data_IF_890369506552
#
_entry.id   IF_890369506552
#
_cell.length_a   1.000
_cell.length_b   1.000
_cell.length_c   1.000
_cell.angle_alpha   90.00
_cell.angle_beta   90.00
_cell.angle_gamma   90.00
#
_symmetry.space_group_name_H-M   'P 1'
#
loop_
_entity.id
_entity.type
_entity.pdbx_description
1 polymer ?
#
# COMPACT_ATOMS: atom_id res chain seq x y z
N UNK A 1 -9.05 -4.41 2.03
CA UNK A 1 -9.18 -5.25 3.31
C UNK A 1 -8.53 -3.77 4.07
N UNK A 2 -9.37 -3.82 5.33
CA UNK A 2 -8.88 -2.60 6.17
C UNK A 2 -7.68 -2.20 6.43
N UNK A 3 -6.94 -0.85 6.57
CA UNK A 3 -5.16 -0.85 6.85
C UNK A 3 -5.43 -0.33 8.28
N UNK A 4 -4.61 -1.21 9.15
CA UNK A 4 -4.61 -1.09 10.18
C UNK A 4 -3.35 -0.56 10.36
N UNK A 5 -3.27 0.92 10.87
CA UNK A 5 -2.08 1.86 11.29
C UNK A 5 -1.96 2.09 12.87
N UNK A 6 -1.05 2.25 13.53
CA UNK A 6 -1.21 3.36 14.31
C UNK A 6 -0.85 4.78 13.92
N UNK A 7 -1.39 5.88 14.30
CA UNK A 7 -0.91 7.22 14.25
C UNK A 7 0.43 7.61 15.05
N UNK A 8 1.33 8.29 14.90
CA UNK A 8 2.26 8.34 15.55
C UNK A 8 3.83 8.19 14.53
N UNK A 9 3.38 7.67 13.67
CA UNK A 9 4.70 7.27 12.28
C UNK A 9 4.37 7.08 11.31
N UNK A 10 4.96 7.58 10.28
CA UNK A 10 5.07 7.16 8.69
C UNK A 10 5.54 5.87 8.31
N UNK A 11 3.98 5.58 7.61
CA UNK A 11 4.04 4.13 7.56
C UNK A 11 3.95 3.36 6.10
N UNK A 12 5.18 2.72 5.67
CA UNK A 12 5.35 2.54 4.01
C UNK A 12 4.47 1.11 4.02
N UNK A 13 3.57 0.42 3.16
CA UNK A 13 2.97 -0.45 3.17
C UNK A 13 3.08 -0.86 1.96
N UNK A 14 3.57 -2.26 1.40
CA UNK A 14 3.54 -3.44 0.38
C UNK A 14 2.28 -3.18 -0.17
N UNK A 15 2.33 -2.66 -1.61
CA UNK A 15 0.80 -2.94 -2.29
C UNK A 15 1.12 -3.25 -3.88
N UNK A 16 0.02 -3.75 -4.32
CA UNK A 16 -0.30 -4.16 -5.31
C UNK A 16 -1.56 -2.73 -6.24
N UNK A 17 -0.41 -2.18 -6.87
CA UNK A 17 -1.94 -1.21 -8.00
C UNK A 17 -1.88 -1.98 -9.03
N UNK A 18 -3.53 -1.56 -9.23
CA UNK A 18 -4.28 -2.34 -10.54
C UNK A 18 -5.39 -1.01 -10.66
N UNK A 19 -5.67 -1.14 -11.84
CA UNK A 19 -6.94 -0.20 -13.04
C UNK A 19 -8.37 -1.52 -12.26
N UNK A 20 -9.47 -0.84 -12.20
CA UNK A 20 -10.66 -1.81 -12.30
C UNK A 20 -11.03 -1.52 -14.10
N UNK A 21 -12.14 -2.45 -13.62
CA UNK A 21 -12.94 -1.85 -14.94
C UNK A 21 -13.07 -0.34 -15.23
N UNK A 22 -13.36 0.31 -14.18
CA UNK A 22 -14.14 1.81 -14.43
C UNK A 22 -13.01 2.80 -14.82
N UNK A 23 -12.03 2.11 -14.88
CA UNK A 23 -10.39 3.27 -15.27
C UNK A 23 -9.72 3.54 -13.89
N UNK A 24 -10.30 3.17 -12.65
CA UNK A 24 -10.29 3.83 -11.26
C UNK A 24 -8.92 2.92 -10.76
N UNK A 25 -8.05 3.80 -10.72
CA UNK A 25 -6.76 3.12 -9.89
C UNK A 25 -7.37 2.81 -8.54
N UNK A 26 -7.00 1.55 -8.15
CA UNK A 26 -7.22 1.21 -6.92
C UNK A 26 -5.69 0.16 -6.24
N UNK A 27 -5.59 0.07 -5.22
CA UNK A 27 -4.58 -0.71 -4.58
C UNK A 27 -5.14 -1.41 -3.62
N UNK A 28 -4.22 -2.91 -3.05
CA UNK A 28 -4.52 -3.73 -2.25
C UNK A 28 -3.01 -4.13 -1.32
N UNK A 29 -2.90 -4.21 -0.42
CA UNK A 29 -1.64 -4.40 0.25
C UNK A 29 -1.14 -5.84 0.07
N UNK A 30 -0.16 -6.22 -0.17
CA UNK A 30 0.46 -7.58 -0.38
C UNK A 30 0.63 -8.95 0.46
N UNK A 31 -0.53 -8.46 1.87
CA UNK A 31 -1.12 -9.28 2.63
C UNK A 31 0.35 -8.85 4.07
N UNK A 32 1.28 -9.87 4.22
CA UNK A 32 1.82 -9.75 5.58
C UNK A 32 2.96 -8.65 5.01
N UNK A 33 3.17 -7.53 6.18
CA UNK A 33 3.81 -6.10 6.18
C UNK A 33 5.30 -6.17 6.61
N UNK A 34 5.85 -7.59 6.81
CA UNK A 34 6.94 -8.14 7.75
C UNK A 34 8.30 -7.08 7.30
N UNK A 35 8.97 -6.71 7.63
CA UNK A 35 9.99 -6.22 7.14
C UNK A 35 10.97 -6.83 6.64
N UNK A 36 10.76 -8.19 6.98
CA UNK A 36 11.82 -9.64 6.78
C UNK A 36 11.24 -10.43 6.05
N UNK A 37 9.78 -9.74 4.94
CA UNK A 37 9.21 -10.48 4.11
C UNK A 37 9.51 -10.35 2.70
N UNK A 38 10.41 -10.80 2.36
CA UNK A 38 10.98 -10.29 1.09
C UNK A 38 10.07 -10.76 -0.24
N UNK A 39 9.76 -11.74 0.17
CA UNK A 39 8.57 -11.77 -0.87
C UNK A 39 7.29 -10.86 -1.30
N UNK A 40 7.36 -10.06 -0.52
CA UNK A 40 6.35 -8.64 -0.46
C UNK A 40 6.54 -7.55 -1.27
N UNK A 41 7.91 -7.79 -1.16
CA UNK A 41 8.76 -6.54 -2.10
C UNK A 41 8.68 -7.05 -3.92
N UNK A 42 9.35 -8.28 -3.70
CA UNK A 42 8.89 -8.67 -5.28
C UNK A 42 7.50 -9.04 -5.66
N UNK A 43 6.26 -9.57 -4.72
CA UNK A 43 5.25 -9.50 -5.55
C UNK A 43 4.45 -7.70 -5.66
N UNK A 44 5.11 -6.98 -4.65
CA UNK A 44 4.38 -5.44 -4.93
C UNK A 44 4.81 -4.75 -6.09
N UNK A 45 4.39 -4.12 -6.79
CA UNK A 45 4.62 -2.83 -7.80
C UNK A 45 4.53 -1.16 -7.15
N UNK A 46 3.88 -1.11 -6.05
CA UNK A 46 4.37 0.03 -4.98
C UNK A 46 3.78 0.03 -4.01
N UNK A 47 4.36 1.11 -3.40
CA UNK A 47 4.27 1.56 -1.66
C UNK A 47 2.80 2.35 -1.81
N UNK A 48 1.97 1.65 -0.34
CA UNK A 48 1.20 2.47 -0.09
C UNK A 48 1.85 3.57 0.91
N UNK A 49 1.71 4.70 0.56
CA UNK A 49 2.42 6.21 1.65
C UNK A 49 1.69 5.79 2.91
N UNK A 50 1.61 6.10 4.33
CA UNK A 50 0.79 6.34 4.94
C UNK A 50 1.56 7.29 6.00
N UNK A 51 0.74 8.54 6.17
CA UNK A 51 1.60 9.88 6.68
C UNK A 51 0.99 9.55 7.91
N UNK A 52 2.15 9.79 9.51
CA UNK A 52 1.70 10.27 10.57
C UNK A 52 0.34 10.40 10.60
N UNK A 53 -0.27 11.46 10.05
CA UNK A 53 -1.75 11.96 10.21
C UNK A 53 -2.79 11.03 10.32
N UNK A 54 -2.54 9.59 9.23
CA UNK A 54 -3.53 9.08 8.89
C UNK A 54 -3.36 7.76 9.91
N UNK A 55 -4.34 7.80 10.33
CA UNK A 55 -5.02 6.50 11.03
C UNK A 55 -5.31 5.29 10.31
N UNK A 56 -6.08 4.78 10.84
CA UNK A 56 -6.92 3.85 10.72
C UNK A 56 -8.00 4.32 9.38
N UNK A 57 -7.56 3.49 8.26
CA UNK A 57 -8.34 3.69 6.30
C UNK A 57 -9.64 2.20 6.22
N UNK A 58 -10.21 3.03 6.17
CA UNK A 58 -11.69 1.90 5.96
C UNK A 58 -11.21 1.67 4.38
N UNK A 59 -12.10 0.23 3.84
CA UNK A 59 -11.39 -0.19 2.63
C UNK A 59 -12.38 1.16 1.81
N UNK A 60 -12.08 1.61 0.87
CA UNK A 60 -12.15 2.60 -0.78
C UNK A 60 -11.56 3.99 0.10
N UNK A 61 -11.19 4.34 1.43
CA UNK A 61 -10.22 5.28 1.35
C UNK A 61 -8.96 6.00 0.10
N UNK A 62 -9.53 7.19 0.21
CA UNK A 62 -8.36 7.50 -0.48
C UNK A 62 -6.36 7.24 -0.02
N UNK A 63 -5.98 7.09 -0.48
CA UNK A 63 -4.27 7.05 0.03
C UNK A 63 -3.19 7.31 -1.04
N UNK A 64 -2.66 7.87 -0.57
CA UNK A 64 -1.54 8.06 -1.19
C UNK A 64 -0.32 6.97 -1.95
N UNK A 65 -0.25 6.07 -3.18
CA UNK A 65 0.35 5.72 -3.84
C UNK A 65 2.09 5.82 -3.95
N UNK A 66 2.89 5.58 -4.08
CA UNK A 66 4.30 5.46 -4.71
C UNK A 66 4.61 3.86 -5.75
N UNK A 67 4.24 4.26 -6.75
CA UNK A 67 5.13 3.51 -8.01
C UNK A 67 6.39 2.83 -7.41
N UNK A 68 6.87 1.87 -7.53
CA UNK A 68 7.80 0.80 -7.81
C UNK A 68 8.66 0.64 -8.74
N UNK A 69 8.99 1.99 -9.72
CA UNK A 69 9.52 2.41 -11.16
C UNK A 69 11.08 1.89 -11.02
N UNK A 70 11.42 0.80 -11.88
CA UNK A 70 12.80 0.19 -11.68
C UNK A 70 12.79 -0.95 -11.48
N UNK A 71 12.35 -2.00 -11.75
CA UNK A 71 12.67 -3.68 -11.63
C UNK A 71 13.45 -4.16 -12.73
N UNK A 72 14.22 -3.85 -13.57
CA UNK A 72 14.47 -4.16 -14.81
C UNK A 72 15.26 -5.07 -14.58
#
# INVERSE_FOLDING_TARGET
APIKKLSGRTEFQRGVLFSDENGTWKVKPTGAQGSAILSSMSLANCFIVLDDHVGNLDAGAIVQVQVMDGLI
#
